data_IF_612852325370
#
_entry.id   IF_612852325370
#
_cell.length_a   1.000
_cell.length_b   1.000
_cell.length_c   1.000
_cell.angle_alpha   90.00
_cell.angle_beta   90.00
_cell.angle_gamma   90.00
#
_symmetry.space_group_name_H-M   'P 1'
#
loop_
_entity.id
_entity.type
_entity.pdbx_description
1 polymer ?
#
# COMPACT_ATOMS: atom_id res chain seq x y z
N UNK A 1 33.22 51.69 35.44
CA UNK A 1 31.70 52.73 34.62
C UNK A 1 31.11 51.79 33.56
N UNK A 2 29.84 50.79 33.79
CA UNK A 2 29.55 50.13 32.93
C UNK A 2 28.60 49.12 33.51
N UNK A 3 26.93 49.54 33.37
CA UNK A 3 26.02 48.50 33.77
C UNK A 3 25.70 47.71 32.54
N UNK A 4 25.43 46.60 33.05
CA UNK A 4 24.74 45.50 31.75
C UNK A 4 23.24 45.86 31.23
N UNK A 5 23.64 45.78 30.02
CA UNK A 5 22.74 46.15 29.08
C UNK A 5 21.18 45.37 29.32
N UNK A 6 20.75 44.71 29.84
CA UNK A 6 19.94 44.10 30.34
C UNK A 6 18.72 45.07 31.32
N UNK A 7 19.66 45.71 32.38
CA UNK A 7 19.06 46.63 33.22
C UNK A 7 18.63 48.00 32.66
N UNK A 8 19.38 48.16 31.04
CA UNK A 8 18.82 49.67 30.69
C UNK A 8 17.30 49.38 29.74
N UNK A 9 17.22 47.74 29.11
CA UNK A 9 16.27 47.28 28.75
C UNK A 9 15.20 47.00 29.50
N UNK A 10 15.31 46.73 30.75
CA UNK A 10 14.07 46.89 31.37
C UNK A 10 13.68 47.92 32.14
N UNK A 11 14.45 48.61 32.54
CA UNK A 11 14.04 50.12 32.96
C UNK A 11 12.97 51.25 31.57
N UNK A 12 13.53 51.06 30.23
CA UNK A 12 12.74 51.01 29.25
C UNK A 12 11.51 50.60 29.19
N UNK A 13 11.36 49.83 29.58
CA UNK A 13 10.21 48.82 29.51
C UNK A 13 8.94 49.79 30.50
N UNK A 14 9.84 49.44 32.00
CA UNK A 14 8.94 50.55 33.07
C UNK A 14 8.62 52.33 32.93
N UNK A 15 9.10 52.68 32.05
CA UNK A 15 8.70 54.02 31.35
C UNK A 15 7.48 54.19 30.29
N UNK A 16 7.24 53.26 29.62
CA UNK A 16 6.40 52.96 28.55
C UNK A 16 4.78 52.99 29.46
N UNK A 17 5.06 52.44 30.29
CA UNK A 17 3.76 52.58 31.23
C UNK A 17 3.27 53.37 31.95
N UNK A 18 4.05 54.81 31.84
CA UNK A 18 2.97 56.11 32.61
C UNK A 18 2.05 56.75 31.38
N UNK A 19 2.23 55.96 29.42
CA UNK A 19 1.00 56.71 29.37
C UNK A 19 -0.08 55.56 29.79
N UNK A 20 -1.20 55.88 29.93
CA UNK A 20 -2.89 55.51 29.89
C UNK A 20 -2.87 54.93 28.87
N UNK A 21 -2.88 53.47 28.62
CA UNK A 21 -3.82 52.58 27.96
C UNK A 21 -4.49 51.59 28.51
N UNK A 22 -5.74 51.65 28.50
CA UNK A 22 -6.58 50.29 28.99
C UNK A 22 -5.79 49.32 28.59
N UNK A 23 -5.95 48.38 29.93
CA UNK A 23 -5.38 47.01 30.06
C UNK A 23 -6.12 45.85 29.18
N UNK A 24 -7.30 46.31 28.49
CA UNK A 24 -8.18 45.15 28.32
C UNK A 24 -7.95 44.99 26.17
N UNK A 25 -7.28 44.94 25.90
CA UNK A 25 -6.81 44.94 24.60
C UNK A 25 -5.72 43.46 24.36
N UNK A 26 -5.18 43.65 25.02
CA UNK A 26 -3.75 42.32 24.77
C UNK A 26 -4.30 41.23 24.57
N UNK A 27 -6.03 41.12 24.56
CA UNK A 27 -6.01 39.39 24.46
C UNK A 27 -7.16 39.35 22.80
N UNK A 28 -7.52 40.70 22.06
CA UNK A 28 -7.96 40.54 21.05
C UNK A 28 -7.14 39.67 19.42
N UNK A 29 -7.27 37.95 19.92
CA UNK A 29 -7.09 37.37 19.15
C UNK A 29 -7.31 37.70 17.17
N UNK A 30 -6.53 37.84 16.60
CA UNK A 30 -6.78 38.58 15.42
C UNK A 30 -7.94 37.80 14.57
N UNK A 31 -9.08 38.44 14.00
CA UNK A 31 -10.01 37.70 13.14
C UNK A 31 -9.96 36.86 12.22
N UNK A 32 -8.21 36.91 11.56
CA UNK A 32 -7.68 36.00 10.63
C UNK A 32 -7.47 34.52 11.92
N UNK A 33 -6.94 33.93 12.76
CA UNK A 33 -6.95 33.04 13.63
C UNK A 33 -8.06 32.82 14.44
N UNK A 34 -9.00 33.33 14.59
CA UNK A 34 -10.43 32.58 14.75
C UNK A 34 -11.20 32.25 13.19
N UNK A 35 -10.98 32.74 12.38
CA UNK A 35 -11.06 32.18 11.17
C UNK A 35 -10.48 30.91 10.58
N UNK A 36 -9.17 30.82 10.83
CA UNK A 36 -8.16 30.05 10.63
C UNK A 36 -8.84 28.65 11.50
N UNK A 37 -8.86 28.89 12.89
CA UNK A 37 -9.25 27.24 13.53
C UNK A 37 -10.76 27.60 13.04
N UNK A 38 -11.62 27.91 12.63
CA UNK A 38 -12.88 27.59 12.27
C UNK A 38 -12.78 27.00 10.90
N UNK A 39 -12.02 27.33 10.34
CA UNK A 39 -12.00 26.64 8.84
C UNK A 39 -11.03 25.09 9.02
N UNK A 40 -10.17 25.35 9.74
CA UNK A 40 -9.69 23.90 10.39
C UNK A 40 -10.83 23.21 10.38
N UNK A 41 -11.74 23.11 11.43
CA UNK A 41 -12.41 22.37 12.23
C UNK A 41 -13.66 22.25 11.42
N UNK A 42 -13.85 23.19 10.09
CA UNK A 42 -14.43 22.81 9.37
C UNK A 42 -13.44 21.78 8.16
N UNK A 43 -12.19 21.59 7.74
CA UNK A 43 -11.66 20.44 7.09
C UNK A 43 -11.50 19.40 7.87
N UNK A 44 -11.70 19.46 9.28
CA UNK A 44 -12.01 17.88 9.83
C UNK A 44 -12.99 17.48 10.17
N UNK A 45 -14.33 17.90 10.07
CA UNK A 45 -15.45 17.94 9.89
C UNK A 45 -15.52 17.10 7.93
N UNK A 46 -15.06 17.71 7.29
CA UNK A 46 -15.12 16.98 5.87
C UNK A 46 -14.46 15.77 5.69
N UNK A 47 -13.39 15.62 6.62
CA UNK A 47 -12.33 14.68 6.83
C UNK A 47 -13.35 13.05 7.31
N UNK A 48 -14.25 13.69 7.96
CA UNK A 48 -14.88 13.15 8.69
C UNK A 48 -15.92 12.51 8.20
N UNK A 49 -16.29 13.12 6.94
CA UNK A 49 -17.56 12.80 6.37
C UNK A 49 -17.15 12.29 4.62
N UNK A 50 -15.53 11.87 4.76
CA UNK A 50 -14.99 11.58 3.99
C UNK A 50 -14.71 12.18 2.85
N UNK A 51 -15.19 13.54 2.70
CA UNK A 51 -15.13 14.50 1.24
C UNK A 51 -13.21 14.98 1.37
N UNK A 52 -12.41 14.18 1.28
CA UNK A 52 -11.13 14.58 0.68
C UNK A 52 -10.68 15.89 0.41
N UNK A 53 -11.38 16.04 -1.06
CA UNK A 53 -11.76 17.34 -1.43
C UNK A 53 -11.91 18.43 -0.78
N UNK A 54 -13.33 18.86 0.05
CA UNK A 54 -13.53 19.89 0.63
C UNK A 54 -12.17 19.95 1.89
N UNK A 55 -12.23 19.08 2.63
CA UNK A 55 -11.09 18.54 3.42
C UNK A 55 -9.80 19.29 3.58
N UNK A 56 -9.50 19.21 1.67
CA UNK A 56 -7.65 19.58 1.46
C UNK A 56 -8.06 21.48 1.37
N UNK A 57 -9.26 21.78 0.40
CA UNK A 57 -9.69 23.09 0.42
C UNK A 57 -9.59 23.59 1.82
N UNK A 58 -10.63 23.46 2.50
CA UNK A 58 -10.31 24.00 3.75
C UNK A 58 -9.44 24.27 5.09
N UNK A 59 -8.64 22.93 5.20
CA UNK A 59 -6.75 23.22 5.70
C UNK A 59 -6.19 23.79 4.80
N UNK A 60 -6.04 24.07 3.30
CA UNK A 60 -5.39 25.36 2.80
C UNK A 60 -5.98 26.71 3.06
N UNK A 61 -7.22 26.78 3.08
CA UNK A 61 -7.41 28.20 3.39
C UNK A 61 -7.23 28.29 4.64
N UNK A 62 -7.02 27.40 5.84
CA UNK A 62 -6.81 27.66 7.15
C UNK A 62 -5.67 27.94 7.20
N UNK A 63 -4.43 27.78 6.67
CA UNK A 63 -2.97 27.69 6.67
C UNK A 63 -2.77 29.34 5.69
N UNK A 64 -3.33 29.74 5.09
CA UNK A 64 -3.58 30.98 4.02
C UNK A 64 -3.51 32.27 5.26
N UNK A 65 -4.99 31.73 6.27
CA UNK A 65 -5.05 33.15 7.27
C UNK A 65 -4.41 32.86 8.30
N UNK A 66 -3.90 31.35 8.42
CA UNK A 66 -2.76 31.71 9.85
C UNK A 66 -1.79 30.84 9.62
N UNK A 67 -0.59 30.96 8.95
CA UNK A 67 0.93 30.51 9.15
C UNK A 67 0.48 29.67 9.87
N UNK A 68 0.72 29.83 10.80
CA UNK A 68 1.20 29.49 12.16
C UNK A 68 0.72 27.77 12.63
N UNK A 69 -0.72 27.58 11.63
CA UNK A 69 -1.56 26.72 12.01
C UNK A 69 -0.92 25.13 12.06
N UNK A 70 0.20 24.53 12.43
CA UNK A 70 0.74 23.65 12.31
C UNK A 70 -0.20 22.11 11.93
N UNK A 71 -1.44 22.35 12.69
CA UNK A 71 -2.20 21.34 12.90
C UNK A 71 -2.61 21.09 11.25
N UNK A 72 -3.24 21.78 10.96
CA UNK A 72 -3.89 22.10 9.17
C UNK A 72 -3.09 21.91 8.54
N UNK A 73 -1.72 21.91 8.36
CA UNK A 73 -0.28 21.49 7.86
C UNK A 73 -0.09 20.12 8.02
N UNK A 74 0.30 19.50 9.34
CA UNK A 74 0.14 18.11 9.52
C UNK A 74 -0.83 17.35 8.81
N UNK A 75 -1.82 17.84 9.04
CA UNK A 75 -2.73 16.93 8.36
C UNK A 75 -2.99 16.76 6.88
N UNK A 76 -2.77 17.90 6.07
CA UNK A 76 -2.50 18.08 4.93
C UNK A 76 -0.92 16.51 4.48
N UNK A 77 -0.31 16.82 5.61
CA UNK A 77 1.27 16.11 4.84
C UNK A 77 0.99 14.51 5.42
N UNK A 78 0.61 14.53 6.65
CA UNK A 78 0.50 13.10 7.03
C UNK A 78 -0.80 12.06 6.56
N UNK A 79 -1.79 12.89 5.93
CA UNK A 79 -2.82 12.35 5.38
C UNK A 79 -2.62 12.20 3.67
N UNK A 80 -1.56 11.84 3.24
CA UNK A 80 -0.54 12.63 2.16
C UNK A 80 -1.67 12.81 0.99
N UNK A 81 -2.42 13.99 1.11
CA UNK A 81 -3.32 14.19 0.49
C UNK A 81 -3.08 15.55 -0.61
N UNK A 82 -1.60 15.60 -0.32
CA UNK A 82 -1.16 16.84 -2.02
C UNK A 82 0.08 15.56 -2.51
N UNK A 83 0.21 16.34 -3.54
CA UNK A 83 1.27 15.81 -4.46
C UNK A 83 2.29 16.43 -4.80
N UNK A 84 3.97 16.60 -4.74
CA UNK A 84 4.95 17.17 -4.46
C UNK A 84 4.90 18.41 -4.93
N UNK A 85 4.28 18.45 -5.67
CA UNK A 85 4.24 20.19 -6.97
C UNK A 85 3.19 20.62 -6.15
N UNK A 86 2.08 19.86 -5.68
CA UNK A 86 0.65 20.76 -4.76
C UNK A 86 1.93 21.40 -3.79
N UNK A 87 2.42 20.29 -2.41
CA UNK A 87 3.59 20.85 -1.62
C UNK A 87 4.22 22.07 -2.00
N UNK A 88 5.31 21.85 -2.86
CA UNK A 88 5.79 23.12 -3.27
C UNK A 88 4.98 24.82 -3.82
N UNK A 89 3.99 24.31 -4.28
CA UNK A 89 2.74 25.65 -4.66
C UNK A 89 2.44 25.86 -3.50
N UNK A 90 1.92 25.20 -2.15
CA UNK A 90 1.73 25.39 -1.08
C UNK A 90 2.66 26.02 -0.24
N UNK A 91 3.49 26.18 -0.52
CA UNK A 91 4.12 27.47 0.77
C UNK A 91 4.99 28.49 -0.53
N UNK A 92 4.68 28.35 -1.55
CA UNK A 92 4.77 29.76 -2.48
C UNK A 92 3.29 30.47 -1.96
N UNK A 93 2.29 29.58 -2.09
CA UNK A 93 0.74 30.34 -1.79
C UNK A 93 1.06 31.23 -0.56
N UNK A 94 1.83 30.82 0.78
CA UNK A 94 1.37 30.95 2.05
C UNK A 94 2.03 32.27 2.25
N UNK A 95 1.48 33.15 3.10
CA UNK A 95 1.41 34.79 3.09
C UNK A 95 2.85 34.98 3.65
N UNK A 96 3.86 33.98 3.88
CA UNK A 96 5.08 34.39 4.68
C UNK A 96 5.97 35.68 4.76
N UNK A 97 5.43 36.38 3.58
CA UNK A 97 6.01 37.67 3.33
C UNK A 97 5.40 38.77 4.14
N UNK A 98 4.70 38.42 5.20
CA UNK A 98 4.13 39.53 6.15
C UNK A 98 4.71 39.30 7.54
N UNK A 99 5.19 37.97 7.22
CA UNK A 99 6.11 38.06 9.11
C UNK A 99 7.50 38.90 9.04
N UNK A 100 7.88 38.80 10.11
CA UNK A 100 9.19 39.41 10.23
C UNK A 100 10.54 37.95 9.74
N UNK A 101 11.35 38.71 8.94
CA UNK A 101 12.49 37.90 8.42
C UNK A 101 12.79 37.21 9.25
N UNK A 102 13.19 36.77 9.99
CA UNK A 102 13.63 35.69 11.31
C UNK A 102 12.55 34.83 11.46
N UNK A 103 11.27 34.96 11.55
CA UNK A 103 10.17 34.02 11.41
C UNK A 103 9.66 33.42 10.03
N UNK A 104 9.93 34.34 9.30
CA UNK A 104 10.13 33.50 7.93
C UNK A 104 11.12 32.61 7.52
N UNK A 105 12.02 32.62 8.10
CA UNK A 105 13.32 31.90 7.80
C UNK A 105 12.66 30.29 8.21
N UNK A 106 12.70 30.61 10.07
CA UNK A 106 12.05 29.46 10.52
C UNK A 106 11.26 28.80 9.81
N UNK A 107 10.07 29.69 9.77
CA UNK A 107 8.55 28.94 9.41
C UNK A 107 9.15 28.16 7.57
N UNK A 108 9.60 28.76 7.04
CA UNK A 108 10.13 28.29 5.85
C UNK A 108 11.26 26.76 5.68
N UNK A 109 12.18 26.81 6.99
CA UNK A 109 13.08 25.99 7.01
C UNK A 109 11.79 24.89 7.77
N UNK A 110 11.05 24.94 9.19
CA UNK A 110 10.23 23.64 9.24
C UNK A 110 9.50 23.19 8.54
N UNK A 111 8.48 23.80 7.68
CA UNK A 111 7.64 23.07 6.59
C UNK A 111 8.62 22.61 5.56
N UNK A 112 9.44 23.12 4.84
CA UNK A 112 10.22 22.29 3.96
C UNK A 112 11.03 21.53 4.60
N UNK A 113 11.33 21.54 5.67
CA UNK A 113 12.13 20.12 5.98
C UNK A 113 11.44 18.73 6.34
N UNK A 114 9.88 19.30 6.54
CA UNK A 114 9.11 17.92 6.69
C UNK A 114 8.20 17.46 5.59
N UNK A 115 8.09 18.87 4.25
CA UNK A 115 8.35 18.26 3.25
C UNK A 115 9.14 17.47 2.49
N UNK A 116 10.70 17.86 2.84
CA UNK A 116 11.85 16.95 2.11
C UNK A 116 12.36 15.88 2.13
N UNK A 117 11.23 15.05 2.29
CA UNK A 117 10.88 13.20 2.88
C UNK A 117 12.28 12.80 1.99
N UNK A 118 12.07 12.79 0.69
CA UNK A 118 12.80 12.12 -0.39
C UNK A 118 14.09 12.76 -1.23
N UNK A 119 14.86 14.27 -0.67
CA UNK A 119 16.08 14.37 -0.72
C UNK A 119 17.23 13.64 -0.25
N UNK A 120 18.41 13.65 -0.62
CA UNK A 120 19.64 13.08 -0.07
C UNK A 120 19.61 13.47 0.74
N UNK A 121 20.16 12.38 1.80
CA UNK A 121 20.43 12.95 3.78
C UNK A 121 22.43 13.82 3.36
N UNK A 122 22.02 15.11 2.63
CA UNK A 122 23.11 15.80 3.21
C UNK A 122 22.41 16.57 3.93
N UNK A 123 23.88 17.54 5.15
CA UNK A 123 23.65 18.01 5.96
C UNK A 123 22.75 18.94 6.09
N UNK A 124 21.46 19.37 6.78
CA UNK A 124 20.59 20.32 7.22
C UNK A 124 20.89 21.07 7.21
N UNK A 125 21.28 22.39 6.06
CA UNK A 125 22.04 23.66 6.00
C UNK A 125 21.02 24.73 6.86
N UNK A 126 20.89 24.62 8.46
CA UNK A 126 20.43 25.39 9.42
C UNK A 126 20.56 26.89 9.05
N UNK A 127 19.90 28.05 8.87
CA UNK A 127 20.37 29.40 9.25
C UNK A 127 20.85 29.41 10.34
N UNK A 128 21.72 30.84 10.14
CA UNK A 128 22.62 30.68 11.56
C UNK A 128 21.73 31.10 13.17
N UNK A 129 20.70 32.01 12.97
CA UNK A 129 19.84 32.14 13.89
C UNK A 129 18.86 30.77 14.52
N UNK A 130 18.67 29.83 14.12
CA UNK A 130 18.21 28.86 14.27
C UNK A 130 19.42 27.22 14.60
N UNK A 131 20.38 27.91 15.09
CA UNK A 131 21.49 26.63 15.92
C UNK A 131 21.09 25.62 16.33
N UNK A 132 20.18 25.97 17.22
CA UNK A 132 19.54 25.54 18.76
C UNK A 132 18.70 24.35 18.05
N UNK A 133 18.10 24.28 17.22
CA UNK A 133 17.03 23.47 16.38
C UNK A 133 17.95 21.84 15.94
N UNK A 134 19.25 21.85 15.90
CA UNK A 134 20.05 21.02 15.39
C UNK A 134 19.48 19.80 16.44
N UNK A 135 19.35 20.00 17.08
CA UNK A 135 19.33 18.68 18.54
C UNK A 135 17.57 18.59 18.74
N UNK A 136 17.04 19.32 18.10
CA UNK A 136 15.51 18.62 18.24
C UNK A 136 14.96 17.54 17.41
N UNK A 137 14.23 16.68 18.24
CA UNK A 137 13.87 15.32 17.79
C UNK A 137 12.97 15.47 16.37
N UNK A 138 12.37 16.68 16.08
CA UNK A 138 11.48 16.31 15.05
C UNK A 138 11.97 16.61 13.85
N UNK A 139 13.64 17.42 14.10
CA UNK A 139 14.61 17.47 12.72
C UNK A 139 15.45 16.43 12.45
N UNK A 140 15.70 15.65 13.83
CA UNK A 140 16.65 14.72 13.81
C UNK A 140 15.34 13.13 12.72
N UNK A 141 13.91 13.06 13.34
CA UNK A 141 13.27 12.04 12.85
C UNK A 141 13.40 12.71 11.41
N UNK A 142 13.20 13.63 10.83
CA UNK A 142 12.95 14.13 9.58
C UNK A 142 14.33 14.29 8.53
N UNK A 143 15.71 13.92 9.34
CA UNK A 143 16.79 13.45 8.79
C UNK A 143 16.92 11.95 8.78
N UNK A 144 15.65 11.22 9.47
CA UNK A 144 15.96 9.72 10.00
C UNK A 144 15.01 9.07 8.64
N UNK A 145 14.10 9.68 8.45
CA UNK A 145 13.21 9.58 7.06
C UNK A 145 13.77 9.91 6.09
N UNK A 146 14.56 10.70 5.68
CA UNK A 146 15.50 10.73 4.53
C UNK A 146 16.62 9.84 4.47
N UNK A 147 17.05 9.16 5.43
CA UNK A 147 17.88 8.29 5.70
C UNK A 147 17.19 6.81 5.24
N UNK A 148 15.93 6.74 5.94
CA UNK A 148 14.97 5.86 5.70
C UNK A 148 15.15 5.62 4.09
N UNK A 149 14.42 6.54 3.33
CA UNK A 149 14.25 6.88 1.73
C UNK A 149 15.25 6.67 1.21
N UNK A 150 16.25 6.44 1.51
CA UNK A 150 17.87 6.35 1.42
C UNK A 150 18.64 5.32 1.07
N UNK A 151 17.66 4.44 1.73
CA UNK A 151 17.98 3.15 1.92
C UNK A 151 19.33 3.02 3.16
N UNK A 152 19.72 3.73 3.48
CA UNK A 152 20.51 3.78 4.95
C UNK A 152 19.91 3.04 6.07
N UNK A 153 19.56 2.24 6.08
CA UNK A 153 18.98 2.08 7.11
C UNK A 153 19.36 1.57 8.80
N UNK A 154 20.83 1.58 8.38
CA UNK A 154 21.45 1.20 9.58
C UNK A 154 21.90 2.37 10.37
N UNK A 155 21.84 3.91 9.20
CA UNK A 155 21.98 5.11 10.22
C UNK A 155 20.26 5.77 10.54
N UNK A 156 19.68 5.51 9.93
CA UNK A 156 18.20 5.55 10.29
C UNK A 156 18.07 5.01 11.46
N UNK A 157 18.29 3.83 11.75
CA UNK A 157 17.94 2.65 13.18
C UNK A 157 18.70 3.64 14.15
N UNK A 158 20.42 3.78 14.33
CA UNK A 158 20.83 5.04 15.12
C UNK A 158 20.50 6.14 15.50
N UNK A 159 19.81 7.15 14.21
CA UNK A 159 19.26 8.27 14.48
C UNK A 159 17.94 8.04 15.28
N UNK A 160 17.20 6.94 14.80
CA UNK A 160 15.75 6.73 15.56
C UNK A 160 15.88 6.21 16.60
N UNK A 161 16.74 5.34 17.36
CA UNK A 161 17.15 4.89 18.20
C UNK A 161 17.50 6.09 19.50
N UNK A 162 18.36 6.86 19.27
CA UNK A 162 18.34 8.58 20.13
C UNK A 162 17.48 9.34 20.34
N UNK A 163 16.51 9.31 19.28
CA UNK A 163 15.60 9.95 19.57
C UNK A 163 13.90 8.88 20.91
N UNK A 164 13.99 7.26 20.40
CA UNK A 164 13.20 6.49 21.32
C UNK A 164 14.01 6.28 22.42
N UNK A 165 15.24 6.78 23.09
CA UNK A 165 15.88 6.96 23.97
C UNK A 165 15.92 8.36 24.72
N UNK A 166 15.53 9.44 24.05
CA UNK A 166 15.12 10.48 24.72
C UNK A 166 13.78 10.63 25.16
N UNK A 167 13.00 10.30 23.92
CA UNK A 167 11.33 10.55 23.83
C UNK A 167 10.97 8.83 23.30
N UNK A 168 10.43 7.95 24.48
CA UNK A 168 10.09 6.72 23.73
C UNK A 168 8.98 7.16 23.01
N UNK A 169 8.06 8.09 23.29
CA UNK A 169 6.39 7.88 22.20
C UNK A 169 6.83 8.79 21.11
N UNK A 170 7.90 8.90 20.41
CA UNK A 170 8.25 10.60 19.62
C UNK A 170 6.88 9.89 18.43
N UNK A 171 5.44 10.16 17.92
CA UNK A 171 4.79 10.27 17.32
C UNK A 171 5.34 10.03 15.97
N UNK A 172 5.65 10.97 15.27
CA UNK A 172 6.72 11.12 14.13
C UNK A 172 7.85 10.04 13.65
N UNK A 173 8.59 9.37 15.07
CA UNK A 173 9.38 8.25 15.12
C UNK A 173 8.72 6.90 14.85
N UNK A 174 7.88 6.74 15.37
CA UNK A 174 7.49 5.28 15.91
C UNK A 174 7.24 4.76 14.24
N UNK A 175 6.38 5.30 13.32
CA UNK A 175 6.37 4.43 11.82
C UNK A 175 7.64 4.18 11.22
N UNK A 176 8.73 4.88 11.66
CA UNK A 176 9.66 5.20 10.81
C UNK A 176 10.74 4.23 11.13
N UNK A 177 10.67 3.79 13.26
CA UNK A 177 11.37 3.48 13.04
C UNK A 177 10.72 2.06 13.35
N UNK A 178 9.44 1.49 13.43
CA UNK A 178 9.00 0.06 12.81
C UNK A 178 9.24 -0.31 11.70
N UNK A 179 9.49 1.08 10.76
CA UNK A 179 9.97 0.71 9.49
C UNK A 179 11.66 -0.33 9.61
N UNK A 180 12.27 0.73 10.15
CA UNK A 180 13.72 -0.11 9.98
C UNK A 180 14.17 -1.09 11.51
N UNK A 181 13.40 -1.76 12.13
CA UNK A 181 13.02 -2.70 12.74
C UNK A 181 13.12 -3.60 12.10
N UNK A 182 11.97 -3.99 10.98
CA UNK A 182 11.33 -4.87 10.10
C UNK A 182 12.67 -5.09 8.94
N UNK A 183 12.81 -3.88 8.40
CA UNK A 183 13.80 -4.39 7.38
C UNK A 183 15.37 -4.64 7.90
N UNK A 184 15.72 -4.20 9.24
CA UNK A 184 16.84 -4.94 10.31
C UNK A 184 17.00 -6.34 10.58
N UNK A 185 15.25 -7.20 10.37
CA UNK A 185 14.82 -7.90 11.17
C UNK A 185 15.78 -8.24 12.80
N UNK A 186 14.77 -7.10 12.96
CA UNK A 186 15.08 -6.78 14.65
C UNK A 186 13.56 -7.32 15.54
N UNK A 187 13.67 -8.61 15.30
CA UNK A 187 12.08 -9.17 16.11
C UNK A 187 11.58 -9.00 17.35
N UNK A 188 12.89 -9.09 18.24
CA UNK A 188 12.90 -9.01 19.65
C UNK A 188 12.97 -7.58 20.03
N UNK A 189 13.10 -6.51 19.40
CA UNK A 189 13.23 -5.06 19.82
C UNK A 189 11.73 -4.55 19.56
N UNK A 190 11.11 -5.34 18.38
CA UNK A 190 9.93 -4.79 17.75
C UNK A 190 8.35 -5.36 18.62
N UNK A 191 8.85 -6.63 19.16
CA UNK A 191 8.12 -7.45 20.49
C UNK A 191 8.16 -6.07 21.05
N UNK A 192 8.86 -5.97 21.65
CA UNK A 192 8.67 -5.13 23.06
C UNK A 192 8.34 -3.64 22.95
N UNK A 193 8.55 -3.18 21.73
CA UNK A 193 8.44 -1.86 21.54
C UNK A 193 6.86 -2.12 21.38
N UNK A 194 5.96 -2.71 20.42
CA UNK A 194 4.66 -3.27 19.96
C UNK A 194 4.38 -3.98 21.40
N UNK A 195 4.78 -4.42 22.31
CA UNK A 195 3.51 -4.58 23.42
C UNK A 195 3.47 -2.88 23.84
N UNK A 196 4.94 -2.22 24.89
CA UNK A 196 4.76 -1.40 25.37
C UNK A 196 3.99 0.13 24.68
N UNK A 197 3.51 -0.17 23.60
CA UNK A 197 2.17 0.83 22.87
C UNK A 197 0.93 0.23 22.69
N UNK A 198 0.73 -1.35 22.85
CA UNK A 198 -0.77 -1.71 22.83
C UNK A 198 -1.30 -1.15 24.78
N UNK A 199 -0.06 -1.45 25.69
CA UNK A 199 -0.33 -0.93 26.98
C UNK A 199 -0.62 0.52 27.42
N UNK A 200 -0.25 1.28 26.67
CA UNK A 200 -0.24 2.53 26.88
C UNK A 200 -1.29 3.61 25.76
N UNK A 201 -0.60 2.86 24.19
CA UNK A 201 -1.29 3.65 23.54
C UNK A 201 -2.76 2.64 22.58
N UNK A 202 -4.02 2.34 23.40
CA UNK A 202 -4.43 1.05 22.79
C UNK A 202 -5.46 1.56 21.29
N UNK A 203 -5.78 2.86 21.94
CA UNK A 203 -6.98 3.71 20.48
C UNK A 203 -5.70 3.86 19.54
N UNK A 204 -4.56 3.44 19.66
CA UNK A 204 -3.89 4.45 18.61
C UNK A 204 -3.64 3.52 17.70
N UNK A 205 -3.51 4.00 16.17
CA UNK A 205 -3.68 2.66 14.88
C UNK A 205 -2.55 2.49 14.91
N UNK A 206 -1.21 3.57 15.12
CA UNK A 206 0.45 3.05 15.39
C UNK A 206 0.58 2.00 16.30
N UNK A 207 0.36 1.15 17.12
CA UNK A 207 0.18 0.33 18.48
C UNK A 207 0.04 -0.86 17.53
N UNK A 208 -1.62 -1.03 17.27
CA UNK A 208 -1.90 -2.43 16.25
C UNK A 208 -1.45 -2.29 15.01
N UNK A 209 -0.75 -1.50 13.87
CA UNK A 209 0.17 -1.81 13.29
C UNK A 209 1.60 -2.37 13.25
N UNK A 210 2.38 -1.56 14.91
CA UNK A 210 3.48 -2.25 15.44
C UNK A 210 3.31 -4.13 15.27
N UNK A 211 2.42 -4.18 15.77
CA UNK A 211 2.18 -5.40 16.26
C UNK A 211 1.80 -6.48 14.88
N UNK A 212 1.24 -5.80 14.11
CA UNK A 212 0.69 -6.16 12.49
C UNK A 212 2.32 -6.73 11.86
N UNK A 213 3.21 -5.46 12.23
CA UNK A 213 4.43 -5.76 11.36
C UNK A 213 5.21 -6.63 11.76
N UNK A 214 5.14 -6.68 13.04
CA UNK A 214 5.95 -7.88 13.96
C UNK A 214 5.42 -9.47 13.75
N UNK A 215 4.29 -9.86 13.78
CA UNK A 215 3.64 -10.83 13.03
C UNK A 215 4.04 -10.88 11.50
N UNK A 216 3.97 -10.53 10.93
CA UNK A 216 4.64 -10.13 9.24
C UNK A 216 6.49 -10.77 9.27
N UNK A 217 6.88 -9.78 10.39
CA UNK A 217 8.40 -10.50 10.50
C UNK A 217 8.17 -12.03 10.55
N UNK A 218 7.87 -12.41 11.55
CA UNK A 218 7.69 -13.91 12.23
C UNK A 218 7.19 -14.37 11.29
N UNK A 219 6.74 -14.54 9.97
CA UNK A 219 5.90 -15.08 8.76
C UNK A 219 5.40 -16.38 9.19
N UNK A 220 4.99 -16.83 10.14
CA UNK A 220 3.97 -18.18 10.14
C UNK A 220 3.28 -17.80 10.60
N UNK A 221 2.74 -16.18 10.88
CA UNK A 221 1.43 -15.69 11.49
C UNK A 221 0.41 -14.73 11.06
N UNK A 222 0.70 -14.97 9.39
CA UNK A 222 -0.14 -13.72 8.46
C UNK A 222 -2.04 -13.90 9.05
N UNK A 223 -2.56 -14.68 9.50
CA UNK A 223 -3.86 -14.36 9.72
C UNK A 223 -3.94 -13.76 11.11
N UNK A 224 -3.02 -13.83 12.21
CA UNK A 224 -2.89 -13.01 12.72
C UNK A 224 -2.26 -11.30 12.50
N UNK A 225 -1.63 -11.32 11.99
CA UNK A 225 -1.05 -9.87 11.46
C UNK A 225 -2.18 -9.37 10.51
N UNK A 226 -3.24 -10.14 9.73
CA UNK A 226 -4.58 -9.66 8.74
C UNK A 226 -5.43 -9.26 9.80
N UNK A 227 -5.36 -9.63 11.25
CA UNK A 227 -6.42 -9.24 12.39
C UNK A 227 -6.36 -7.67 12.82
N UNK A 228 -4.63 -7.78 13.50
CA UNK A 228 -4.18 -6.68 14.07
C UNK A 228 -4.37 -5.04 12.84
N UNK A 229 -3.71 -5.62 11.59
CA UNK A 229 -3.62 -4.44 10.49
C UNK A 229 -5.18 -4.45 10.48
N UNK A 230 -6.27 -5.08 10.17
CA UNK A 230 -7.08 -5.19 10.02
C UNK A 230 -7.83 -4.05 11.32
N UNK A 231 -7.64 -4.07 12.37
CA UNK A 231 -8.01 -3.46 13.47
C UNK A 231 -7.34 -1.96 13.62
N UNK A 232 -6.24 -1.92 13.16
CA UNK A 232 -5.53 -0.39 12.69
C UNK A 232 -6.45 0.32 11.86
N UNK A 233 -6.49 -0.33 10.83
CA UNK A 233 -7.19 0.67 9.67
C UNK A 233 -8.49 0.51 9.89
N UNK A 234 -9.24 -0.38 10.98
CA UNK A 234 -11.01 0.57 11.43
C UNK A 234 -10.88 1.39 12.28
N UNK A 235 -9.49 1.65 12.95
CA UNK A 235 -9.36 2.88 13.70
C UNK A 235 -9.18 4.12 13.31
N UNK A 236 -7.88 4.03 12.12
CA UNK A 236 -7.93 5.08 11.33
C UNK A 236 -7.61 4.58 9.65
N UNK A 237 -8.90 4.88 8.79
CA UNK A 237 -9.06 4.41 7.53
C UNK A 237 -7.92 4.97 6.78
N UNK A 238 -7.85 5.98 6.89
CA UNK A 238 -6.32 7.25 6.71
C UNK A 238 -5.05 6.81 6.46
N UNK A 239 -4.76 5.86 7.56
CA UNK A 239 -3.22 5.38 8.00
C UNK A 239 -2.79 4.90 7.33
N UNK A 240 -1.91 5.17 6.05
CA UNK A 240 -1.50 4.78 4.74
C UNK A 240 -0.62 3.60 5.22
N UNK A 241 0.11 3.83 5.96
CA UNK A 241 1.16 2.13 6.43
C UNK A 241 1.06 1.43 6.68
N UNK A 242 -0.71 1.09 7.56
CA UNK A 242 -1.04 -0.27 7.96
C UNK A 242 -1.54 -0.50 6.65
N UNK A 243 -2.54 -0.12 5.48
CA UNK A 243 -3.16 -0.08 4.03
C UNK A 243 -1.87 -0.99 3.48
N UNK A 244 -0.04 -0.89 3.69
CA UNK A 244 0.19 -1.25 2.79
C UNK A 244 0.98 -2.60 3.21
N UNK A 245 0.68 -2.72 4.48
CA UNK A 245 1.47 -3.70 5.45
C UNK A 245 0.04 -5.05 5.88
N UNK A 246 -1.49 -4.45 5.33
CA UNK A 246 -2.01 -5.30 5.02
C UNK A 246 -2.22 -5.72 4.03
N UNK A 247 -1.52 -5.09 2.62
CA UNK A 247 -1.66 -5.68 1.52
C UNK A 247 -0.33 -6.70 1.24
N UNK A 248 0.73 -6.51 2.12
CA UNK A 248 1.73 -7.50 2.38
C UNK A 248 1.66 -8.86 3.34
N UNK A 249 0.88 -9.04 3.76
CA UNK A 249 0.01 -9.85 4.28
C UNK A 249 -0.71 -10.68 3.30
N UNK A 250 -1.68 -10.40 2.33
CA UNK A 250 -2.13 -11.31 1.52
C UNK A 250 -1.20 -11.41 0.47
N UNK A 251 -0.28 -10.43 0.17
CA UNK A 251 0.79 -10.86 -0.63
C UNK A 251 1.69 -12.04 -0.46
N UNK A 252 2.12 -12.50 1.04
CA UNK A 252 2.55 -13.03 0.83
C UNK A 252 1.84 -14.83 0.99
N UNK A 253 0.97 -15.04 1.62
CA UNK A 253 -0.33 -15.86 0.84
C UNK A 253 -0.86 -16.10 -0.20
N UNK A 254 -0.17 -15.24 -1.07
CA UNK A 254 -0.62 -15.21 -2.33
C UNK A 254 -2.27 -15.17 -2.65
N UNK A 255 -2.53 -13.89 -1.66
CA UNK A 255 -4.42 -13.93 -1.98
C UNK A 255 -4.11 -12.53 -2.82
N UNK A 256 -4.36 -12.53 -3.94
CA UNK A 256 -3.90 -11.55 -5.09
C UNK A 256 -4.85 -10.69 -5.29
N UNK A 257 -6.35 -11.16 -5.52
CA UNK A 257 -7.40 -9.93 -5.52
C UNK A 257 -7.70 -9.33 -4.21
N UNK A 258 -7.27 -9.96 -2.73
CA UNK A 258 -6.86 -9.26 -1.29
C UNK A 258 -6.43 -7.97 -1.34
N UNK A 259 -4.70 -8.45 -1.68
CA UNK A 259 -3.56 -7.87 -1.77
C UNK A 259 -3.87 -6.57 -2.68
N UNK A 260 -4.44 -6.54 -3.94
CA UNK A 260 -4.73 -5.40 -4.97
C UNK A 260 -5.40 -4.55 -4.39
N UNK A 261 -6.62 -5.08 -3.86
CA UNK A 261 -7.70 -4.02 -3.00
C UNK A 261 -7.03 -3.08 -1.99
N UNK A 262 -6.22 -3.86 -0.97
CA UNK A 262 -5.63 -2.92 -0.10
C UNK A 262 -4.54 -2.35 -0.56
N UNK A 263 -3.79 -2.84 -1.80
CA UNK A 263 -2.61 -1.30 -2.30
C UNK A 263 -3.41 -0.45 -3.01
N UNK A 264 -4.81 -1.16 -3.48
CA UNK A 264 -5.32 0.15 -4.62
C UNK A 264 -5.60 1.21 -3.14
N UNK A 265 -6.34 1.03 -2.13
CA UNK A 265 -6.42 1.95 -1.20
C UNK A 265 -5.32 2.83 -0.50
N UNK A 266 -4.64 1.99 -0.43
CA UNK A 266 -3.16 2.35 -0.20
C UNK A 266 -2.52 3.58 -1.26
N UNK A 267 -2.78 2.90 -2.36
CA UNK A 267 -2.52 4.13 -3.28
C UNK A 267 -3.66 5.03 -3.78
N UNK A 268 -4.66 5.10 -3.05
CA UNK A 268 -5.70 6.38 -3.54
C UNK A 268 -5.28 7.29 -1.78
N UNK A 269 -5.17 6.64 -1.04
CA UNK A 269 -4.78 7.59 0.43
C UNK A 269 -3.08 8.10 -0.16
N UNK A 270 -2.16 7.50 -0.87
CA UNK A 270 -0.88 8.15 -0.78
C UNK A 270 -0.97 8.58 -2.10
N UNK A 271 -1.42 9.90 -2.73
CA UNK A 271 -1.46 10.03 -4.02
C UNK A 271 -0.15 10.58 -4.73
N UNK A 272 0.70 9.26 -5.16
CA UNK A 272 2.24 9.58 -5.58
C UNK A 272 2.22 8.30 -7.13
N UNK A 273 0.90 7.42 -6.88
CA UNK A 273 1.29 6.49 -8.13
C UNK A 273 1.73 6.82 -9.60
N UNK A 274 1.01 7.60 -10.08
CA UNK A 274 1.11 8.45 -11.40
C UNK A 274 3.06 7.96 -11.54
N UNK A 275 3.81 9.03 -10.24
CA UNK A 275 4.91 9.33 -10.66
C UNK A 275 5.89 7.78 -10.25
N UNK A 276 5.03 7.40 -9.97
CA UNK A 276 5.86 5.83 -9.24
C UNK A 276 7.43 5.39 -10.47
N UNK A 277 6.48 5.72 -11.48
CA UNK A 277 8.01 5.21 -12.46
C UNK A 277 8.70 5.98 -12.88
N UNK A 278 8.82 7.29 -12.23
CA UNK A 278 9.95 8.51 -12.08
C UNK A 278 10.25 8.11 -10.42
N UNK A 279 9.60 7.24 -9.72
CA UNK A 279 10.73 7.02 -8.42
C UNK A 279 10.95 5.73 -8.57
N UNK A 280 10.79 5.26 -9.05
CA UNK A 280 11.37 3.66 -9.33
C UNK A 280 12.82 3.65 -10.35
N UNK A 281 12.88 4.63 -11.16
CA UNK A 281 13.69 5.47 -12.00
C UNK A 281 15.00 5.95 -10.91
N UNK A 282 14.43 6.60 -10.19
CA UNK A 282 15.45 7.21 -9.55
C UNK A 282 16.05 6.86 -8.37
N UNK A 283 15.08 5.53 -7.76
CA UNK A 283 15.52 4.05 -6.80
C UNK A 283 16.39 3.76 -7.66
N UNK A 284 16.43 3.10 -8.96
CA UNK A 284 17.21 2.58 -9.60
C UNK A 284 19.22 2.80 -10.01
N UNK A 285 18.47 4.72 -10.22
CA UNK A 285 19.91 5.66 -10.55
C UNK A 285 20.98 5.35 -9.06
N UNK A 286 20.11 5.56 -8.01
CA UNK A 286 20.32 5.87 -6.29
C UNK A 286 21.19 4.19 -6.17
N UNK A 287 20.82 3.38 -6.68
CA UNK A 287 21.06 1.83 -6.13
C UNK A 287 22.32 1.71 -7.13
N UNK A 288 22.46 1.75 -8.73
CA UNK A 288 23.07 2.01 -9.44
C UNK A 288 24.54 2.82 -8.73
N UNK A 289 24.40 3.49 -7.82
CA UNK A 289 25.57 4.83 -7.31
C UNK A 289 25.88 4.16 -6.36
N UNK A 290 25.12 3.45 -5.19
CA UNK A 290 24.97 2.65 -4.29
C UNK A 290 26.48 1.51 -4.23
N UNK A 291 26.06 0.78 -5.55
CA UNK A 291 27.33 0.31 -5.16
C UNK A 291 27.58 -1.20 -4.87
N UNK A 292 27.34 -2.32 -5.30
CA UNK A 292 27.49 -3.81 -4.76
C UNK A 292 27.85 -3.72 -2.88
N UNK A 293 27.34 -3.21 -2.26
CA UNK A 293 27.22 -3.32 -0.96
C UNK A 293 26.14 -3.66 -0.06
N UNK A 294 24.66 -3.53 -1.26
CA UNK A 294 23.39 -3.92 -0.77
C UNK A 294 23.16 -5.43 -1.42
N UNK A 295 22.65 -6.36 -0.61
CA UNK A 295 22.21 -7.57 -1.40
C UNK A 295 21.45 -7.30 -2.48
N UNK A 296 22.33 -8.03 -3.54
CA UNK A 296 21.57 -8.62 -4.67
C UNK A 296 20.55 -8.53 -4.83
N UNK A 297 20.01 -9.71 -4.40
CA UNK A 297 18.82 -9.90 -4.25
C UNK A 297 17.75 -9.20 -3.74
N UNK A 298 17.96 -7.77 -3.10
CA UNK A 298 16.61 -7.52 -2.81
C UNK A 298 16.30 -6.63 -3.79
N UNK A 299 16.88 -6.66 -4.83
CA UNK A 299 16.54 -5.81 -6.33
C UNK A 299 15.62 -6.17 -7.16
N UNK A 300 15.29 -7.38 -6.89
CA UNK A 300 14.43 -8.09 -7.96
C UNK A 300 13.40 -7.87 -8.07
N UNK A 301 12.59 -7.42 -6.89
CA UNK A 301 11.06 -7.01 -7.04
C UNK A 301 10.82 -5.17 -7.38
N UNK A 302 11.98 -4.84 -7.25
CA UNK A 302 11.79 -3.28 -7.91
C UNK A 302 12.05 -3.33 -9.50
N UNK A 303 12.95 -4.18 -9.73
CA UNK A 303 13.00 -4.30 -11.31
C UNK A 303 12.22 -4.63 -12.45
N UNK A 304 11.53 -6.05 -11.69
CA UNK A 304 10.19 -6.74 -11.64
C UNK A 304 8.54 -6.08 -11.65
N UNK A 305 8.59 -5.25 -10.76
CA UNK A 305 7.27 -4.05 -10.57
C UNK A 305 8.07 -2.70 -11.73
N UNK A 306 8.86 -2.65 -11.96
CA UNK A 306 9.75 -1.38 -12.98
C UNK A 306 9.21 -2.29 -14.63
N UNK A 307 9.59 -2.95 -14.83
CA UNK A 307 9.02 -4.43 -16.06
C UNK A 307 7.53 -3.86 -16.11
N UNK A 308 6.54 -4.13 -15.17
CA UNK A 308 5.26 -4.52 -15.44
C UNK A 308 5.00 -3.16 -15.35
N UNK A 309 5.56 -1.84 -14.86
CA UNK A 309 4.51 -0.46 -15.13
C UNK A 309 5.20 0.07 -16.98
N UNK A 310 6.58 -0.60 -16.76
CA UNK A 310 6.79 0.04 -18.22
C UNK A 310 5.62 -1.03 -19.51
N UNK A 311 5.78 -1.84 -18.70
CA UNK A 311 4.69 -3.10 -20.12
C UNK A 311 2.98 -2.29 -20.52
N UNK A 312 2.19 -1.49 -18.93
CA UNK A 312 1.21 -0.80 -18.69
C UNK A 312 1.24 0.40 -19.60
N UNK A 313 2.53 0.78 -19.52
CA UNK A 313 3.04 2.34 -20.37
C UNK A 313 3.03 1.71 -20.91
N UNK A 314 2.94 0.31 -22.40
CA UNK A 314 3.66 -0.03 -23.38
C UNK A 314 4.77 0.37 -23.55
N UNK A 315 5.75 0.53 -22.97
CA UNK A 315 6.98 0.54 -23.73
C UNK A 315 7.50 -0.72 -22.84
N UNK A 316 7.48 -1.54 -24.11
CA UNK A 316 7.30 -3.23 -24.05
C UNK A 316 9.03 -2.97 -24.52
N UNK A 317 9.69 -2.71 -25.09
CA UNK A 317 11.67 -2.57 -25.24
C UNK A 317 11.76 -2.34 -23.78
N UNK A 318 11.47 -1.54 -23.15
CA UNK A 318 11.98 -1.00 -21.41
C UNK A 318 11.83 -2.12 -20.81
N UNK A 319 10.31 -2.28 -20.79
CA UNK A 319 9.96 -3.56 -19.76
C UNK A 319 10.81 -4.66 -19.95
N UNK A 320 10.77 -5.52 -21.52
CA UNK A 320 11.74 -6.55 -21.61
C UNK A 320 13.28 -5.95 -20.54
N UNK A 321 14.11 -5.18 -20.68
CA UNK A 321 15.00 -5.01 -20.46
C UNK A 321 15.16 -5.29 -18.82
N UNK A 322 14.22 -4.33 -18.51
CA UNK A 322 14.09 -4.52 -16.59
C UNK A 322 14.27 -5.62 -16.26
N UNK A 323 12.93 -6.64 -16.59
CA UNK A 323 12.78 -8.07 -16.55
C UNK A 323 13.75 -8.81 -16.65
N UNK A 324 14.75 -8.48 -17.85
CA UNK A 324 16.26 -9.28 -18.18
C UNK A 324 16.97 -8.72 -17.05
N UNK A 325 16.99 -7.95 -16.42
CA UNK A 325 18.11 -7.53 -15.09
C UNK A 325 17.13 -8.28 -14.01
N UNK A 326 16.13 -8.02 -13.66
CA UNK A 326 15.33 -9.05 -12.52
C UNK A 326 15.83 -10.54 -12.63
N UNK A 327 16.26 -11.21 -14.09
CA UNK A 327 16.76 -12.40 -14.06
C UNK A 327 17.93 -12.67 -13.77
N UNK A 328 19.25 -11.76 -14.16
CA UNK A 328 20.23 -12.05 -14.02
C UNK A 328 20.39 -12.13 -12.09
N UNK A 329 19.12 -11.29 -11.70
CA UNK A 329 19.22 -11.16 -9.89
C UNK A 329 18.72 -13.04 -9.24
N UNK A 330 17.42 -13.14 -9.92
CA UNK A 330 16.78 -14.34 -9.77
C UNK A 330 16.69 -15.19 -10.96
N UNK A 331 17.65 -16.11 -11.21
CA UNK A 331 17.84 -16.81 -12.75
C UNK A 331 16.55 -18.04 -12.87
N UNK A 332 15.93 -18.34 -11.66
CA UNK A 332 14.65 -19.05 -11.58
C UNK A 332 13.38 -18.88 -11.40
N UNK A 333 13.31 -17.41 -11.10
CA UNK A 333 11.94 -16.53 -10.85
C UNK A 333 11.01 -16.60 -12.37
N UNK A 334 10.00 -18.31 -11.72
CA UNK A 334 9.14 -18.59 -12.92
C UNK A 334 8.20 -17.13 -13.24
N UNK A 335 7.91 -16.21 -12.19
CA UNK A 335 6.97 -14.75 -12.76
C UNK A 335 7.32 -14.29 -13.31
N UNK A 336 8.75 -14.15 -13.26
CA UNK A 336 9.07 -13.02 -14.36
C UNK A 336 9.55 -13.55 -15.64
N UNK A 337 9.85 -14.73 -15.77
CA UNK A 337 9.72 -15.28 -17.07
C UNK A 337 8.10 -15.55 -17.52
N UNK A 338 7.14 -15.66 -17.17
CA UNK A 338 5.81 -15.12 -17.44
C UNK A 338 5.68 -14.05 -17.72
N UNK A 339 6.17 -12.73 -17.13
CA UNK A 339 6.04 -11.47 -17.46
C UNK A 339 6.68 -11.13 -18.71
N UNK A 340 7.84 -12.00 -18.97
CA UNK A 340 8.41 -11.97 -20.71
C UNK A 340 7.62 -12.39 -21.70
N UNK A 341 7.23 -13.50 -21.30
CA UNK A 341 6.10 -14.26 -22.61
C UNK A 341 4.99 -13.31 -22.50
N UNK A 342 4.37 -12.84 -21.83
CA UNK A 342 3.86 -12.16 -21.28
C UNK A 342 3.26 -10.50 -22.81
N UNK A 343 5.02 -10.30 -22.39
CA UNK A 343 5.47 -8.47 -22.89
C UNK A 343 5.25 -9.28 -24.42
N UNK A 344 6.19 -10.58 -24.82
CA UNK A 344 6.20 -11.19 -26.21
C UNK A 344 5.16 -11.28 -26.54
N UNK A 345 4.21 -12.10 -25.88
CA UNK A 345 2.94 -12.14 -27.07
C UNK A 345 1.92 -10.45 -27.31
N UNK A 346 2.01 -9.35 -26.08
CA UNK A 346 1.66 -8.22 -26.51
C UNK A 346 1.89 -7.52 -27.80
N UNK A 347 3.48 -7.54 -27.67
CA UNK A 347 4.26 -8.00 -29.29
C UNK A 347 4.17 -8.19 -30.36
N UNK A 348 3.18 -9.36 -30.16
CA UNK A 348 3.02 -10.43 -31.69
C UNK A 348 4.36 -11.07 -32.18
N UNK A 349 5.36 -10.97 -31.17
CA UNK A 349 5.94 -12.33 -30.90
C UNK A 349 5.80 -13.03 -30.64
N UNK A 350 4.86 -14.46 -30.91
CA UNK A 350 4.10 -15.52 -30.49
C UNK A 350 5.39 -16.69 -30.22
N UNK A 351 5.77 -16.89 -31.02
CA UNK A 351 6.81 -18.29 -31.05
C UNK A 351 8.18 -17.61 -30.07
N UNK A 352 8.44 -16.79 -29.56
CA UNK A 352 9.27 -16.40 -28.32
C UNK A 352 8.13 -16.05 -27.10
N UNK A 353 6.96 -15.90 -27.31
CA UNK A 353 6.25 -15.86 -25.97
C UNK A 353 6.32 -17.32 -25.54
N UNK A 354 5.64 -18.48 -26.64
CA UNK A 354 5.53 -19.89 -26.11
C UNK A 354 6.77 -20.35 -25.68
N UNK A 355 7.94 -20.02 -25.80
CA UNK A 355 8.49 -20.79 -25.35
C UNK A 355 9.28 -20.16 -24.04
N UNK A 356 9.00 -18.98 -23.72
CA UNK A 356 9.35 -18.17 -22.46
C UNK A 356 7.72 -18.56 -21.54
N UNK A 357 6.82 -18.92 -21.71
CA UNK A 357 5.62 -19.52 -21.25
C UNK A 357 6.05 -20.86 -20.76
N UNK A 358 6.36 -21.77 -21.55
CA UNK A 358 7.08 -23.09 -21.51
C UNK A 358 8.20 -23.10 -20.29
N UNK A 359 9.05 -21.97 -20.64
CA UNK A 359 9.94 -22.53 -19.16
C UNK A 359 9.39 -21.67 -18.11
N UNK A 360 8.83 -21.03 -17.98
CA UNK A 360 7.90 -20.53 -16.85
C UNK A 360 6.98 -21.50 -15.96
N UNK A 361 6.16 -22.59 -17.02
CA UNK A 361 5.54 -23.28 -16.59
C UNK A 361 6.29 -24.73 -16.11
N UNK A 362 7.84 -24.90 -16.85
CA UNK A 362 8.76 -25.89 -16.38
C UNK A 362 9.06 -25.16 -14.79
N UNK A 363 8.93 -23.94 -14.50
CA UNK A 363 9.78 -23.89 -13.66
C UNK A 363 8.32 -24.11 -12.29
N UNK A 364 7.17 -23.02 -12.67
CA UNK A 364 6.68 -23.18 -11.88
C UNK A 364 4.92 -23.91 -12.70
N UNK A 365 4.71 -25.15 -12.29
CA UNK A 365 3.73 -26.42 -12.87
C UNK A 365 2.35 -25.46 -12.27
N UNK A 366 1.62 -25.24 -11.75
CA UNK A 366 0.70 -24.20 -11.01
C UNK A 366 0.23 -23.22 -11.51
N UNK A 367 0.74 -22.49 -12.16
CA UNK A 367 0.77 -21.19 -12.62
C UNK A 367 -0.29 -21.03 -13.66
N UNK A 368 -1.83 -21.01 -13.62
CA UNK A 368 -3.54 -21.32 -14.17
C UNK A 368 -2.76 -19.76 -15.16
N UNK A 369 -2.55 -18.77 -14.60
CA UNK A 369 -2.55 -18.03 -15.76
C UNK A 369 -1.48 -18.05 -17.24
N UNK A 370 -0.32 -18.41 -16.81
CA UNK A 370 0.99 -19.05 -17.68
C UNK A 370 0.45 -20.14 -18.58
N UNK A 371 -0.83 -20.86 -18.23
CA UNK A 371 -0.81 -22.05 -18.70
C UNK A 371 -2.11 -21.79 -19.72
N UNK A 372 -3.35 -20.45 -18.88
CA UNK A 372 -4.09 -20.09 -20.12
C UNK A 372 -3.48 -19.11 -21.07
N UNK A 373 -2.75 -18.29 -20.95
CA UNK A 373 -2.03 -17.33 -21.78
C UNK A 373 -1.20 -18.51 -22.82
N UNK A 374 -0.76 -19.14 -22.99
CA UNK A 374 0.05 -20.49 -23.60
C UNK A 374 -0.88 -21.09 -24.73
N UNK A 375 -2.27 -21.14 -24.11
CA UNK A 375 -3.13 -21.44 -24.76
C UNK A 375 -3.28 -20.75 -25.84
N UNK A 376 -3.99 -19.61 -25.52
CA UNK A 376 -4.36 -18.62 -26.39
C UNK A 376 -3.16 -17.63 -27.35
N UNK A 377 -1.37 -18.16 -27.11
CA UNK A 377 -0.32 -17.73 -27.71
C UNK A 377 -0.08 -18.88 -28.59
N UNK A 378 -0.28 -19.80 -28.20
CA UNK A 378 -0.39 -21.37 -29.51
C UNK A 378 -1.82 -21.07 -30.68
N UNK A 379 -3.02 -20.69 -30.13
CA UNK A 379 -3.86 -20.54 -31.00
C UNK A 379 -3.61 -19.56 -31.85
N UNK A 380 -2.81 -18.23 -31.43
CA UNK A 380 -2.87 -17.16 -32.46
C UNK A 380 -1.59 -17.54 -33.26
N UNK A 381 -0.08 -18.07 -32.86
CA UNK A 381 1.03 -18.29 -33.58
C UNK A 381 0.43 -19.56 -34.73
N UNK A 382 -0.57 -20.44 -34.66
CA UNK A 382 -1.10 -21.07 -35.18
C UNK A 382 -2.06 -20.64 -36.65
N UNK A 383 -2.66 -19.59 -35.81
CA UNK A 383 -3.71 -18.50 -36.53
C UNK A 383 -3.02 -18.04 -37.62
N UNK A 384 -1.53 -17.51 -37.63
CA UNK A 384 -1.06 -16.92 -38.18
C UNK A 384 -0.17 -17.86 -39.43
N UNK A 385 -0.29 -18.93 -39.22
CA UNK A 385 0.45 -19.81 -39.96
C UNK A 385 -0.03 -20.31 -41.14
N UNK A 386 -0.04 -19.98 -42.98
CA UNK A 386 -1.07 -20.74 -43.38
C UNK A 386 -1.12 -22.08 -43.59
N UNK A 387 -1.67 -22.94 -43.81
CA UNK A 387 -2.35 -24.43 -43.66
C UNK A 387 -1.36 -24.89 -44.43
N UNK A 388 0.02 -25.63 -43.97
CA UNK A 388 0.92 -26.35 -44.89
C UNK A 388 0.42 -27.50 -46.06
N UNK A 389 0.57 -26.87 -47.22
CA UNK A 389 0.02 -28.05 -48.17
C UNK A 389 0.92 -28.46 -48.41
N UNK A 390 1.22 -29.66 -47.97
CA UNK A 390 1.58 -31.15 -48.87
C UNK A 390 3.06 -31.18 -49.16
N UNK A 391 4.06 -31.67 -48.24
CA UNK A 391 5.27 -32.34 -49.00
C UNK A 391 5.30 -33.49 -47.11
N UNK A 392 5.97 -34.51 -47.84
CA UNK A 392 5.65 -35.74 -47.39
C UNK A 392 6.41 -35.75 -45.96
N UNK A 393 5.44 -36.02 -44.66
CA UNK A 393 6.10 -36.07 -43.13
C UNK A 393 6.26 -37.31 -43.04
N UNK A 394 7.27 -38.14 -43.15
CA UNK A 394 8.13 -39.45 -43.03
C UNK A 394 9.44 -38.98 -42.63
N UNK A 395 10.23 -38.38 -42.76
CA UNK A 395 11.59 -38.31 -42.43
C UNK A 395 11.90 -37.50 -41.14
N UNK A 396 10.85 -36.67 -40.58
CA UNK A 396 11.10 -36.25 -39.15
C UNK A 396 10.45 -35.95 -38.08
N UNK A 397 9.42 -36.92 -38.26
CA UNK A 397 9.14 -37.53 -36.36
C UNK A 397 9.62 -39.09 -36.60
N UNK A 398 10.82 -38.72 -35.39
CA UNK A 398 10.60 -39.64 -34.01
C UNK A 398 10.98 -38.98 -32.76
N UNK A 399 10.19 -39.18 -31.66
CA UNK A 399 9.68 -39.11 -30.81
C UNK A 399 9.11 -37.69 -30.81
N UNK A 400 7.36 -37.57 -30.52
CA UNK A 400 6.72 -38.03 -29.22
C UNK A 400 5.58 -38.01 -29.85
N UNK A 401 4.90 -39.59 -29.57
CA UNK A 401 3.42 -39.14 -29.80
C UNK A 401 2.62 -38.55 -28.65
N UNK A 402 2.23 -37.72 -28.37
CA UNK A 402 0.74 -37.23 -27.75
C UNK A 402 -0.67 -37.30 -27.97
N UNK A 403 -1.43 -38.22 -27.92
CA UNK A 403 -2.76 -38.71 -28.30
C UNK A 403 -3.63 -37.43 -28.18
N UNK A 404 -4.90 -37.10 -29.37
CA UNK A 404 -5.74 -36.47 -29.94
C UNK A 404 -6.97 -36.58 -29.11
N UNK A 405 -6.50 -37.27 -28.02
CA UNK A 405 -8.36 -37.88 -27.34
C UNK A 405 -8.42 -37.59 -26.30
N UNK A 406 -7.65 -36.40 -25.41
CA UNK A 406 -7.96 -36.27 -24.08
C UNK A 406 -8.17 -34.72 -24.01
N UNK A 407 -8.48 -34.14 -25.22
CA UNK A 407 -9.20 -32.88 -25.36
C UNK A 407 -10.90 -32.80 -25.51
N UNK A 408 -10.98 -34.40 -25.44
CA UNK A 408 -12.60 -34.54 -25.94
C UNK A 408 -13.22 -35.20 -24.57
N UNK A 409 -12.11 -35.77 -23.36
CA UNK A 409 -12.70 -35.80 -22.29
C UNK A 409 -13.39 -35.01 -21.58
N UNK A 410 -11.99 -33.92 -21.51
CA UNK A 410 -12.69 -32.64 -20.59
C UNK A 410 -14.37 -31.88 -20.85
N UNK A 411 -14.57 -32.03 -21.59
CA UNK A 411 -16.03 -31.22 -22.39
C UNK A 411 -16.98 -31.69 -21.58
N UNK A 412 -17.06 -33.36 -21.27
CA UNK A 412 -18.17 -34.43 -20.97
C UNK A 412 -18.43 -34.14 -19.29
N UNK A 413 -17.20 -33.63 -19.01
CA UNK A 413 -17.15 -33.96 -17.50
C UNK A 413 -17.75 -32.54 -16.81
N UNK A 414 -17.93 -31.20 -17.45
CA UNK A 414 -18.07 -30.15 -16.84
C UNK A 414 -19.71 -29.60 -17.21
N UNK A 415 -20.42 -30.88 -18.02
CA UNK A 415 -22.13 -31.05 -18.38
C UNK A 415 -21.93 -32.36 -19.25
N UNK A 416 -22.74 -33.10 -18.98
CA UNK A 416 -23.77 -34.19 -19.55
C UNK A 416 -24.55 -34.07 -20.11
N UNK A 417 -24.89 -34.11 -21.14
CA UNK A 417 -26.25 -34.54 -21.92
C UNK A 417 -26.59 -35.39 -21.59
N UNK A 418 -27.98 -35.35 -20.91
CA UNK A 418 -29.16 -36.81 -20.88
C UNK A 418 -28.95 -37.51 -22.15
N UNK A 419 -28.87 -38.40 -22.48
CA UNK A 419 -29.26 -39.42 -23.39
C UNK A 419 -29.62 -40.41 -22.98
N UNK A 420 -30.68 -40.64 -23.46
CA UNK A 420 -32.23 -41.74 -23.25
C UNK A 420 -32.01 -43.11 -23.92
N UNK A 421 -30.45 -43.34 -23.73
CA UNK A 421 -30.42 -44.84 -24.21
C UNK A 421 -29.62 -45.68 -23.13
N UNK A 422 -29.59 -46.25 -22.14
CA UNK A 422 -28.77 -47.04 -21.50
C UNK A 422 -29.93 -47.55 -20.55
N UNK A 423 -31.16 -47.28 -21.11
CA UNK A 423 -32.42 -47.63 -20.04
C UNK A 423 -33.15 -49.20 -20.61
N UNK A 424 -32.81 -49.45 -21.80
CA UNK A 424 -33.05 -50.78 -22.97
C UNK A 424 -32.27 -51.76 -22.77
N UNK A 425 -31.07 -52.07 -22.21
CA UNK A 425 -30.28 -53.05 -22.26
C UNK A 425 -30.12 -54.03 -20.76
N UNK A 426 -30.39 -53.50 -19.54
CA UNK A 426 -30.77 -53.88 -18.28
C UNK A 426 -32.11 -54.90 -18.37
N UNK A 427 -32.97 -54.29 -18.93
CA UNK A 427 -34.18 -55.13 -18.81
C UNK A 427 -34.46 -56.71 -19.86
N UNK A 428 -33.16 -57.28 -19.82
CA UNK A 428 -33.26 -58.09 -20.83
C UNK A 428 -32.81 -59.78 -19.74
N UNK A 429 -31.77 -58.98 -18.34
CA UNK A 429 -31.35 -60.44 -17.59
C UNK A 429 -32.11 -60.17 -15.88
N UNK A 430 -33.57 -59.53 -15.64
CA UNK A 430 -34.42 -59.62 -14.40
C UNK A 430 -35.31 -60.35 -14.64
N UNK A 431 -36.05 -61.25 -15.77
CA UNK A 431 -37.21 -61.76 -15.67
C UNK A 431 -37.11 -63.26 -15.52
N UNK A 432 -35.20 -64.21 -14.68
CA UNK A 432 -35.46 -64.74 -13.92
C UNK A 432 -35.26 -64.54 -12.23
N UNK A 433 -36.51 -64.00 -11.83
CA UNK A 433 -36.68 -64.14 -10.42
C UNK A 433 -38.09 -63.61 -10.02
N UNK A 434 -39.17 -64.61 -9.59
CA UNK A 434 -40.60 -63.98 -9.42
C UNK A 434 -40.62 -63.66 -8.17
N UNK A 435 -41.31 -62.47 -8.12
CA UNK A 435 -42.35 -62.54 -6.83
C UNK A 435 -43.63 -61.42 -7.54
N UNK A 436 -44.81 -61.37 -6.23
CA UNK A 436 -46.29 -60.74 -7.11
C UNK A 436 -46.21 -59.40 -6.32
N UNK A 437 -46.78 -58.17 -6.66
CA UNK A 437 -47.18 -57.09 -6.72
C UNK A 437 -47.67 -56.70 -5.98
N UNK A 438 -47.84 -55.11 -6.01
CA UNK A 438 -49.10 -54.54 -4.64
C UNK A 438 -48.84 -52.95 -5.12
N UNK A 439 -49.92 -52.74 -6.23
CA UNK A 439 -50.96 -51.34 -6.05
C UNK A 439 -50.90 -50.42 -4.80
N UNK A 440 -51.72 -48.97 -4.88
CA UNK A 440 -51.64 -47.88 -5.84
C UNK A 440 -51.09 -46.71 -4.89
N UNK A 441 -51.76 -45.70 -5.25
CA UNK A 441 -52.32 -45.09 -6.46
C UNK A 441 -51.63 -43.24 -6.85
N UNK A 442 -51.11 -43.07 -7.81
CA UNK A 442 -51.38 -41.60 -9.00
C UNK A 442 -51.57 -40.49 -8.23
N UNK A 443 -50.73 -39.39 -8.27
CA UNK A 443 -51.56 -38.04 -9.77
C UNK A 443 -50.16 -37.45 -10.12
N UNK A 444 -50.66 -36.77 -11.00
CA UNK A 444 -49.69 -36.58 -11.92
C UNK A 444 -49.93 -34.30 -12.28
N UNK A 445 -49.53 -33.93 -13.09
CA UNK A 445 -48.48 -33.00 -12.79
C UNK A 445 -48.96 -31.38 -13.41
N UNK A 446 -47.46 -30.61 -13.96
CA UNK A 446 -47.69 -29.61 -14.79
C UNK A 446 -47.14 -28.17 -13.67
N UNK A 447 -46.74 -27.06 -14.30
CA UNK A 447 -45.61 -26.53 -14.43
C UNK A 447 -45.09 -25.18 -14.24
N UNK A 448 -43.55 -25.04 -14.22
CA UNK A 448 -43.37 -23.64 -14.48
C UNK A 448 -42.46 -23.05 -15.58
N UNK A 449 -43.18 -22.03 -15.66
CA UNK A 449 -42.06 -20.98 -16.95
C UNK A 449 -40.65 -20.53 -16.34
N UNK A 450 -39.96 -19.36 -17.64
CA UNK A 450 -38.68 -19.14 -17.11
C UNK A 450 -39.31 -17.86 -16.92
N UNK A 451 -37.54 -17.44 -16.70
CA UNK A 451 -37.04 -15.91 -16.23
C UNK A 451 -37.58 -14.96 -15.72
N UNK A 452 -36.28 -14.34 -15.13
CA UNK A 452 -36.40 -12.53 -15.25
C UNK A 452 -37.03 -11.40 -14.37
N UNK A 453 -36.00 -10.93 -14.11
CA UNK A 453 -35.98 -9.39 -12.96
C UNK A 453 -36.76 -10.03 -11.55
N UNK A 454 -36.56 -9.12 -10.60
CA UNK A 454 -36.08 -7.66 -10.15
C UNK A 454 -35.49 -7.65 -8.60
N UNK A 455 -34.41 -6.69 -9.14
CA UNK A 455 -34.06 -5.76 -7.92
C UNK A 455 -34.69 -5.56 -6.09
N UNK A 456 -33.76 -5.09 -5.26
CA UNK A 456 -33.89 -4.90 -3.80
C UNK A 456 -33.38 -5.93 -2.85
N UNK A 457 -31.97 -5.69 -2.12
CA UNK A 457 -32.43 -5.20 -0.86
C UNK A 457 -33.51 -5.43 0.35
N UNK A 458 -32.99 -5.94 1.38
CA UNK A 458 -33.76 -6.02 2.85
C UNK A 458 -32.64 -6.16 3.86
N UNK A 459 -32.05 -4.48 4.47
CA UNK A 459 -31.25 -4.77 5.66
C UNK A 459 -32.47 -5.57 7.03
N UNK A 460 -31.53 -5.20 8.18
CA UNK A 460 -32.50 -5.40 9.18
C UNK A 460 -32.85 -6.92 9.94
N UNK A 461 -33.46 -7.47 11.29
CA UNK A 461 -32.65 -6.93 12.27
C UNK A 461 -32.71 -8.16 13.13
N UNK A 462 -32.23 -8.20 14.43
CA UNK A 462 -31.49 -7.46 15.52
C UNK A 462 -31.25 -7.95 16.74
N UNK A 463 -30.49 -7.32 17.80
CA UNK A 463 -29.95 -7.81 19.02
C UNK A 463 -30.11 -8.85 20.03
N UNK A 464 -28.84 -9.49 20.37
CA UNK A 464 -28.77 -10.32 21.42
C UNK A 464 -28.02 -9.64 22.90
N UNK A 465 -28.58 -8.64 23.42
CA UNK A 465 -27.77 -7.95 24.38
C UNK A 465 -26.56 -8.66 25.32
N UNK A 466 -25.68 -7.31 25.44
CA UNK A 466 -25.08 -7.38 26.82
C UNK A 466 -25.19 -8.56 27.64
N UNK A 467 -24.55 -9.39 28.45
CA UNK A 467 -24.02 -9.22 29.83
C UNK A 467 -22.46 -9.16 30.24
N UNK A 468 -22.58 -8.06 31.36
CA UNK A 468 -21.36 -8.38 31.99
C UNK A 468 -21.06 -9.32 33.14
N UNK A 469 -20.08 -9.69 33.62
CA UNK A 469 -19.68 -10.44 35.32
C UNK A 469 -18.18 -9.57 35.37
N UNK A 470 -18.07 -9.01 36.58
CA UNK A 470 -17.02 -8.41 37.13
C UNK A 470 -17.31 -8.85 38.62
N UNK A 471 -16.66 -9.40 39.29
CA UNK A 471 -16.31 -9.47 41.06
C UNK A 471 -17.94 -9.69 41.87
N UNK A 472 -17.54 -11.08 42.50
CA UNK A 472 -17.31 -11.05 44.08
C UNK A 472 -16.51 -11.50 44.78
N UNK A 473 -15.75 -11.37 45.50
CA UNK A 473 -14.81 -11.95 46.39
C UNK A 473 -15.50 -11.51 48.03
N UNK A 474 -16.16 -12.39 48.86
CA UNK A 474 -16.31 -12.49 50.01
C UNK A 474 -16.77 -13.13 50.83
N UNK A 475 -15.90 -14.14 51.12
CA UNK A 475 -16.20 -15.33 52.61
C UNK A 475 -14.81 -15.70 52.85
#
# INVERSE_FOLDING_TARGET
MEEPINKRLFEKYLKDESGLKDPSNDWEMSQSSIKSSICLLRGKIYDALDNRALATYSYKEALKLDAYCFEAFDLLTSHHMLTAQEEKELLESLPLSKLCTEEQELLRFLFENKLKKYNKPSETVLPESVDGLQENLDVVVSLAERHYYNCDFKMCYKLTSVVMEKDPFHANCLPVHIGTLVELNKANELFYLSHKLVDLYPSNPVSWFAVGCYYLMVGHKNEHARRYLSKATTLEKTYGPAWVAYGHSFAVESEHDQAMAAYFTAAQLMKGWKTAEKWFLDALEKIKAIGNEVTVDKWEPLLNNLGHVCRKLKKYAEALDYHRQALVLIPQNASTYSAIGYIHSLMGNFENAVDYFHTALGLRRDDTFSVTMLGHCIEMYIGDSEAYIGADIKDKLKCYDFDVHTMKTLKNIISPPWDFREFEVEKQTAEETGLAPLETSRKTPDPRPSLEETFEIEMNESDMMLETSMSDHSS
#
